data_IF_534208620897
#
_entry.id   IF_534208620897
#
_cell.length_a   1.000
_cell.length_b   1.000
_cell.length_c   1.000
_cell.angle_alpha   90.00
_cell.angle_beta   90.00
_cell.angle_gamma   90.00
#
_symmetry.space_group_name_H-M   'P 1'
#
loop_
_entity.id
_entity.type
_entity.pdbx_description
1 polymer ?
#
# COMPACT_ATOMS: atom_id res chain seq x y z
N UNK A 1 -20.00 -37.21 -8.09
CA UNK A 1 -20.05 -36.35 -7.35
C UNK A 1 -19.22 -35.91 -6.38
N UNK A 2 -18.46 -35.19 -6.59
CA UNK A 2 -17.01 -34.83 -5.66
C UNK A 2 -17.16 -33.84 -5.12
N UNK A 3 -18.32 -33.21 -4.42
CA UNK A 3 -17.87 -31.90 -3.78
C UNK A 3 -16.82 -31.40 -2.85
N UNK A 4 -15.84 -31.13 -3.29
CA UNK A 4 -14.83 -30.18 -3.09
C UNK A 4 -15.58 -28.88 -2.37
N UNK A 5 -15.64 -29.49 -1.52
CA UNK A 5 -15.90 -27.95 -0.06
C UNK A 5 -14.36 -27.61 -0.11
N UNK A 6 -14.26 -26.72 -0.82
CA UNK A 6 -13.61 -25.31 -0.38
C UNK A 6 -13.62 -24.70 1.21
N UNK A 7 -13.14 -25.79 1.73
CA UNK A 7 -12.98 -25.30 3.40
C UNK A 7 -12.14 -23.99 3.30
N UNK A 8 -13.06 -22.49 3.08
CA UNK A 8 -12.42 -21.56 3.31
C UNK A 8 -11.52 -21.66 4.20
N UNK A 9 -9.86 -20.93 3.55
CA UNK A 9 -8.51 -21.28 4.68
C UNK A 9 -9.03 -20.02 5.53
N UNK A 10 -9.51 -20.20 6.74
CA UNK A 10 -9.72 -19.08 7.74
C UNK A 10 -8.49 -18.06 7.83
N UNK A 11 -8.41 -17.18 7.69
CA UNK A 11 -7.06 -16.46 7.51
C UNK A 11 -6.83 -16.48 9.12
N UNK A 12 -5.50 -17.13 9.08
CA UNK A 12 -5.03 -17.29 10.86
C UNK A 12 -4.39 -15.51 11.12
N UNK A 13 -4.42 -15.39 12.07
CA UNK A 13 -3.47 -14.45 12.94
C UNK A 13 -2.30 -14.32 12.69
N UNK A 14 -1.89 -15.27 12.35
CA UNK A 14 -0.10 -15.43 12.03
C UNK A 14 -0.15 -14.49 10.46
N UNK A 15 -0.86 -15.07 9.30
CA UNK A 15 -0.95 -14.62 7.95
C UNK A 15 -1.08 -13.65 7.63
N UNK A 16 -1.91 -12.90 9.08
CA UNK A 16 -2.33 -11.29 9.49
C UNK A 16 -0.96 -10.85 9.56
N UNK A 17 -0.23 -11.17 10.64
CA UNK A 17 0.73 -10.47 11.29
C UNK A 17 2.04 -10.65 10.06
N UNK A 18 2.10 -11.56 9.45
CA UNK A 18 3.46 -12.01 8.49
C UNK A 18 3.14 -10.59 7.32
N UNK A 19 1.56 -11.05 7.25
CA UNK A 19 1.04 -9.22 5.77
C UNK A 19 1.64 -7.99 6.61
N UNK A 20 0.84 -7.62 7.80
CA UNK A 20 1.19 -6.56 8.44
C UNK A 20 2.73 -5.76 8.95
N UNK A 21 3.91 -7.08 8.67
CA UNK A 21 5.05 -7.24 8.85
C UNK A 21 5.64 -6.54 7.28
N UNK A 22 5.37 -7.35 6.05
CA UNK A 22 5.76 -6.75 4.73
C UNK A 22 5.39 -5.49 4.38
N UNK A 23 4.26 -4.98 5.46
CA UNK A 23 3.50 -3.74 4.40
C UNK A 23 4.05 -2.60 5.35
N UNK A 24 4.74 -2.96 6.54
CA UNK A 24 5.21 -2.28 7.14
C UNK A 24 6.89 -1.98 6.71
N UNK A 25 7.31 -2.31 5.96
CA UNK A 25 8.65 -2.44 5.29
C UNK A 25 8.61 -1.82 4.21
N UNK A 26 7.30 -1.59 3.55
CA UNK A 26 7.20 -0.64 2.52
C UNK A 26 6.68 0.85 2.37
N UNK A 27 6.06 0.69 4.00
CA UNK A 27 5.86 2.47 4.32
C UNK A 27 7.06 3.21 4.90
N UNK A 28 6.71 4.30 4.49
CA UNK A 28 7.65 5.64 5.36
C UNK A 28 8.00 5.53 6.79
N UNK A 29 9.35 4.69 7.53
CA UNK A 29 9.38 4.60 8.54
C UNK A 29 9.05 5.57 9.47
N UNK A 30 8.69 7.03 8.62
CA UNK A 30 8.32 8.65 9.42
C UNK A 30 6.97 8.27 9.14
N UNK A 31 6.20 7.62 8.96
CA UNK A 31 4.40 7.53 8.83
C UNK A 31 4.29 6.89 10.54
N UNK A 32 5.22 6.37 10.67
CA UNK A 32 4.92 5.37 12.08
C UNK A 32 5.44 6.60 13.13
N UNK A 33 4.59 7.62 13.64
CA UNK A 33 5.21 8.52 14.48
C UNK A 33 5.69 8.05 15.77
N UNK A 34 6.70 7.74 16.29
CA UNK A 34 7.71 7.21 17.95
C UNK A 34 6.81 6.33 18.15
N UNK A 35 5.27 5.71 18.04
CA UNK A 35 4.42 4.75 18.91
C UNK A 35 5.17 3.34 18.31
N UNK A 36 5.58 2.93 19.41
CA UNK A 36 5.73 1.13 19.70
C UNK A 36 4.81 0.38 19.42
N UNK A 37 3.76 0.86 19.18
CA UNK A 37 2.71 -0.10 18.89
C UNK A 37 1.58 0.81 17.53
N UNK A 38 1.68 0.67 16.56
CA UNK A 38 0.78 0.75 15.78
C UNK A 38 -0.25 -0.49 15.33
N UNK A 39 -1.55 0.03 15.81
CA UNK A 39 -2.44 -1.63 15.51
C UNK A 39 -2.46 -1.76 14.18
N UNK A 40 -2.64 -2.88 13.62
CA UNK A 40 -3.42 -3.48 12.44
C UNK A 40 -3.83 -2.90 11.67
N UNK A 41 -5.18 -1.83 12.07
CA UNK A 41 -5.50 -1.19 11.47
C UNK A 41 -4.68 -0.05 11.54
N UNK A 42 -4.47 0.61 12.03
CA UNK A 42 -3.52 1.44 11.84
C UNK A 42 -2.25 1.69 10.86
N UNK A 43 -1.86 0.30 10.68
CA UNK A 43 -0.77 -0.17 9.67
C UNK A 43 -1.58 0.04 8.25
N UNK A 44 -2.38 -0.72 8.05
CA UNK A 44 -3.24 -0.66 7.08
C UNK A 44 -3.69 0.63 6.70
N UNK A 45 -4.31 1.51 7.60
CA UNK A 45 -4.59 2.83 7.15
C UNK A 45 -4.05 3.44 6.25
N UNK A 46 -2.34 3.40 6.98
CA UNK A 46 -1.30 4.30 6.52
C UNK A 46 -0.44 3.75 5.45
N UNK A 47 -0.64 2.41 4.87
CA UNK A 47 -0.55 2.03 3.83
C UNK A 47 -1.36 2.09 2.70
N UNK A 48 -2.59 2.81 3.10
CA UNK A 48 -3.68 2.97 2.20
C UNK A 48 -3.05 4.52 1.46
N UNK A 49 -3.26 5.41 2.34
CA UNK A 49 -2.88 6.31 2.48
C UNK A 49 -1.54 6.58 1.69
N UNK A 50 -0.49 5.77 1.89
CA UNK A 50 0.91 6.34 0.74
C UNK A 50 0.23 5.51 -0.59
N UNK A 51 -0.71 4.42 -0.42
CA UNK A 51 -0.32 3.97 -1.94
C UNK A 51 -0.89 5.66 -2.28
N UNK A 52 -1.67 6.09 -1.62
CA UNK A 52 -2.44 7.05 -2.92
C UNK A 52 -1.77 8.13 -2.76
N UNK A 53 -0.74 8.63 -2.02
CA UNK A 53 0.40 9.55 -1.95
C UNK A 53 1.02 9.12 -3.62
N UNK A 54 1.40 7.87 -3.69
CA UNK A 54 2.32 7.96 -4.49
C UNK A 54 1.61 8.06 -6.46
N UNK A 55 0.67 7.50 -6.26
CA UNK A 55 -0.65 7.63 -7.33
C UNK A 55 -0.49 8.99 -7.35
N UNK A 56 -1.18 10.05 -7.17
CA UNK A 56 -1.19 11.66 -7.01
C UNK A 56 0.06 11.90 -7.57
N UNK A 57 1.56 11.52 -6.73
CA UNK A 57 2.42 12.24 -7.56
C UNK A 57 3.00 11.45 -8.39
N UNK A 58 2.46 10.42 -9.32
CA UNK A 58 3.04 9.76 -10.02
C UNK A 58 1.93 10.59 -11.51
N UNK A 59 0.70 10.79 -11.04
CA UNK A 59 0.06 11.50 -12.16
C UNK A 59 0.50 12.95 -12.30
N UNK A 60 0.66 13.79 -10.96
CA UNK A 60 1.09 14.74 -11.57
C UNK A 60 2.39 14.95 -11.77
N UNK A 61 3.32 13.91 -12.07
CA UNK A 61 4.09 13.95 -12.35
C UNK A 61 4.58 13.74 -13.95
N UNK A 62 3.84 12.92 -14.24
CA UNK A 62 3.11 12.00 -15.63
C UNK A 62 2.79 13.47 -16.34
N UNK A 63 1.53 14.72 -15.79
CA UNK A 63 1.51 15.62 -16.15
C UNK A 63 2.37 16.48 -16.77
N UNK A 64 2.87 16.94 -15.67
CA UNK A 64 4.47 17.58 -15.72
C UNK A 64 5.10 17.18 -17.06
N UNK A 65 5.51 16.20 -17.38
CA UNK A 65 6.34 15.46 -18.00
C UNK A 65 6.03 15.41 -19.47
N UNK A 66 4.32 15.06 -19.25
CA UNK A 66 3.65 15.42 -20.48
C UNK A 66 3.86 17.15 -21.38
N UNK A 67 3.67 18.12 -20.52
CA UNK A 67 3.40 19.49 -21.00
C UNK A 67 4.96 19.68 -21.48
N UNK A 68 5.96 19.35 -20.71
CA UNK A 68 7.52 19.44 -20.92
C UNK A 68 7.56 19.27 -21.89
N UNK A 69 7.23 18.01 -22.77
CA UNK A 69 7.71 17.08 -24.02
C UNK A 69 6.97 18.07 -25.22
N UNK A 70 5.55 18.36 -24.89
CA UNK A 70 4.85 18.88 -26.17
C UNK A 70 5.59 20.39 -26.07
N UNK A 71 6.11 20.72 -25.30
CA UNK A 71 6.34 22.25 -25.56
C UNK A 71 7.87 22.40 -26.01
N UNK A 72 8.68 21.38 -26.12
CA UNK A 72 10.01 20.97 -27.17
C UNK A 72 9.30 20.35 -28.37
N UNK A 73 8.31 20.07 -28.79
CA UNK A 73 7.78 19.43 -30.19
C UNK A 73 7.34 20.90 -31.22
N UNK A 74 7.39 21.96 -30.26
CA UNK A 74 7.53 23.53 -31.01
C UNK A 74 8.33 23.81 -31.64
#
# INVERSE_FOLDING_TARGET
MSSRRSRSSEITGDEINDFVGKIQELIPKTSFGSSARASTSNILKEACKYMKSLHREVDDLSEKLTEMLASLDQ
#
